data_IF_245298219658
#
_entry.id   IF_245298219658
#
_cell.length_a   1.000
_cell.length_b   1.000
_cell.length_c   1.000
_cell.angle_alpha   90.00
_cell.angle_beta   90.00
_cell.angle_gamma   90.00
#
_symmetry.space_group_name_H-M   'P 1'
#
loop_
_entity.id
_entity.type
_entity.pdbx_description
1 polymer ?
#
# COMPACT_ATOMS: atom_id res chain seq x y z
N UNK A 1 -25.99 -64.59 -8.54
CA UNK A 1 -24.79 -63.48 -8.59
C UNK A 1 -24.51 -62.97 -9.32
N UNK A 2 -25.44 -61.88 -9.06
CA UNK A 2 -25.39 -60.22 -8.81
C UNK A 2 -23.61 -59.84 -9.01
N UNK A 3 -23.97 -59.11 -10.49
CA UNK A 3 -24.60 -57.28 -10.38
C UNK A 3 -23.47 -56.42 -9.70
N UNK A 4 -22.77 -55.68 -10.12
CA UNK A 4 -22.98 -53.89 -9.92
C UNK A 4 -22.10 -52.99 -11.14
N UNK A 5 -22.65 -52.39 -11.92
CA UNK A 5 -21.99 -51.34 -12.43
C UNK A 5 -23.51 -50.35 -12.28
N UNK A 6 -22.45 -49.58 -11.80
CA UNK A 6 -23.81 -48.18 -11.15
C UNK A 6 -23.52 -47.08 -12.02
N UNK A 7 -24.81 -46.95 -12.88
CA UNK A 7 -24.93 -46.24 -14.08
C UNK A 7 -26.56 -45.29 -13.06
N UNK A 8 -26.14 -43.85 -12.68
CA UNK A 8 -26.47 -42.91 -12.25
C UNK A 8 -28.31 -42.40 -13.17
N UNK A 9 -28.97 -42.80 -12.62
CA UNK A 9 -30.02 -42.82 -13.17
C UNK A 9 -30.32 -41.11 -13.32
N UNK A 10 -30.70 -40.49 -14.72
CA UNK A 10 -31.80 -39.55 -14.90
C UNK A 10 -32.83 -40.34 -15.27
N UNK A 11 -33.68 -39.32 -14.33
CA UNK A 11 -35.46 -40.21 -13.71
C UNK A 11 -35.83 -39.02 -14.49
N UNK A 12 -37.08 -39.28 -16.08
CA UNK A 12 -37.64 -38.26 -16.19
C UNK A 12 -38.94 -37.64 -15.32
N UNK A 13 -39.39 -36.41 -15.03
CA UNK A 13 -40.75 -35.88 -14.21
C UNK A 13 -41.19 -35.33 -15.46
N UNK A 14 -41.98 -35.95 -15.94
CA UNK A 14 -43.58 -35.21 -16.12
C UNK A 14 -44.00 -33.99 -16.79
N UNK A 15 -44.96 -34.21 -17.48
CA UNK A 15 -46.20 -33.69 -18.39
C UNK A 15 -46.98 -33.15 -17.45
N UNK A 16 -47.62 -31.61 -17.55
CA UNK A 16 -49.05 -31.23 -17.56
C UNK A 16 -48.75 -29.90 -17.88
N UNK A 17 -49.52 -29.68 -19.35
CA UNK A 17 -50.54 -28.86 -20.12
C UNK A 17 -51.20 -28.66 -21.11
N UNK A 18 -52.31 -29.36 -21.31
CA UNK A 18 -52.94 -29.14 -22.29
C UNK A 18 -54.37 -28.25 -22.32
N UNK A 19 -54.59 -27.33 -22.22
CA UNK A 19 -55.58 -26.75 -23.77
C UNK A 19 -55.89 -25.28 -24.19
N UNK A 20 -55.57 -25.14 -25.26
CA UNK A 20 -55.84 -23.96 -26.29
C UNK A 20 -56.95 -22.47 -26.20
N UNK A 21 -57.45 -21.42 -26.50
CA UNK A 21 -56.91 -21.20 -27.70
C UNK A 21 -56.62 -19.51 -28.03
N UNK A 22 -56.42 -19.16 -29.38
CA UNK A 22 -56.77 -17.66 -30.34
C UNK A 22 -55.74 -17.16 -30.15
N UNK A 23 -55.31 -16.20 -31.73
CA UNK A 23 -54.68 -15.18 -31.90
C UNK A 23 -55.72 -14.63 -32.48
N UNK A 24 -56.53 -12.98 -32.98
CA UNK A 24 -54.91 -12.40 -32.32
C UNK A 24 -55.96 -11.24 -31.97
N UNK A 25 -55.27 -10.37 -31.56
CA UNK A 25 -55.81 -8.65 -31.00
C UNK A 25 -54.66 -7.65 -30.20
N UNK A 26 -54.26 -6.56 -30.95
CA UNK A 26 -53.85 -5.07 -30.45
C UNK A 26 -54.94 -4.95 -29.30
N UNK A 27 -54.29 -5.14 -28.10
CA UNK A 27 -54.19 -3.96 -27.03
C UNK A 27 -53.53 -4.08 -25.64
N UNK A 28 -52.49 -3.13 -25.74
CA UNK A 28 -51.93 -2.78 -25.11
C UNK A 28 -52.23 -2.56 -23.51
N UNK A 29 -51.99 -4.09 -22.86
CA UNK A 29 -52.30 -3.99 -21.40
C UNK A 29 -51.02 -4.58 -20.79
N UNK A 30 -49.74 -3.58 -20.62
CA UNK A 30 -48.74 -3.45 -19.85
C UNK A 30 -48.58 -4.10 -18.54
N UNK A 31 -49.25 -5.30 -18.19
CA UNK A 31 -48.63 -6.17 -17.26
C UNK A 31 -47.28 -6.24 -16.78
N UNK A 32 -46.75 -5.15 -16.27
CA UNK A 32 -45.33 -5.26 -15.45
C UNK A 32 -45.14 -6.64 -14.82
N UNK A 33 -44.37 -7.10 -15.34
CA UNK A 33 -43.60 -8.65 -14.68
C UNK A 33 -42.64 -7.84 -13.82
N UNK A 34 -42.34 -7.25 -12.78
CA UNK A 34 -41.74 -6.55 -12.26
C UNK A 34 -40.64 -5.50 -12.88
N UNK A 35 -39.63 -5.82 -13.06
CA UNK A 35 -38.36 -4.81 -13.66
C UNK A 35 -38.91 -4.97 -14.98
N UNK A 36 -39.33 -5.91 -16.00
CA UNK A 36 -39.76 -5.92 -17.21
C UNK A 36 -40.74 -5.26 -17.93
N UNK A 37 -41.07 -4.61 -18.40
CA UNK A 37 -42.07 -3.54 -19.08
C UNK A 37 -43.53 -4.69 -19.21
N UNK A 38 -43.40 -6.06 -19.48
CA UNK A 38 -43.91 -7.13 -20.42
C UNK A 38 -43.78 -8.36 -20.54
N UNK A 39 -44.25 -9.40 -20.33
CA UNK A 39 -43.93 -10.93 -20.15
C UNK A 39 -42.62 -11.33 -21.74
N UNK A 40 -43.19 -10.71 -22.71
CA UNK A 40 -41.95 -11.08 -24.00
C UNK A 40 -40.89 -10.47 -23.75
N UNK A 41 -40.75 -8.95 -22.98
CA UNK A 41 -39.28 -8.24 -22.66
C UNK A 41 -38.46 -9.18 -21.26
N UNK A 42 -39.60 -9.97 -20.27
CA UNK A 42 -38.63 -11.17 -19.84
C UNK A 42 -38.32 -12.15 -20.47
N UNK A 43 -38.78 -12.75 -21.44
CA UNK A 43 -38.47 -13.79 -22.53
C UNK A 43 -37.40 -13.28 -23.05
N UNK A 44 -37.30 -12.37 -23.24
CA UNK A 44 -36.11 -11.47 -24.16
C UNK A 44 -35.17 -11.68 -23.39
N UNK A 45 -35.01 -11.18 -21.92
CA UNK A 45 -33.98 -10.78 -21.42
C UNK A 45 -33.41 -11.96 -20.86
N UNK A 46 -34.19 -13.11 -20.63
CA UNK A 46 -33.85 -14.85 -20.33
C UNK A 46 -32.80 -14.94 -21.48
N UNK A 47 -33.46 -14.85 -22.93
CA UNK A 47 -33.02 -15.58 -24.34
C UNK A 47 -31.61 -14.46 -24.47
N UNK A 48 -31.20 -12.86 -23.96
CA UNK A 48 -30.14 -13.01 -24.25
C UNK A 48 -29.28 -12.79 -23.06
N UNK A 49 -29.93 -13.35 -21.98
CA UNK A 49 -28.98 -13.67 -20.75
C UNK A 49 -28.16 -14.91 -20.86
N UNK A 50 -28.98 -15.95 -21.17
CA UNK A 50 -28.54 -17.22 -21.83
C UNK A 50 -27.20 -17.28 -22.93
N UNK A 51 -27.96 -16.58 -23.87
CA UNK A 51 -26.83 -16.13 -25.30
C UNK A 51 -25.51 -15.41 -24.71
N UNK A 52 -25.68 -14.78 -23.58
CA UNK A 52 -24.04 -14.14 -22.90
C UNK A 52 -23.63 -15.65 -21.88
N UNK A 53 -24.44 -16.47 -21.41
CA UNK A 53 -23.47 -17.76 -21.12
C UNK A 53 -23.15 -18.33 -21.85
N UNK A 54 -23.64 -18.26 -22.74
CA UNK A 54 -23.08 -19.18 -24.04
C UNK A 54 -21.69 -18.63 -24.72
N UNK A 55 -21.96 -17.38 -24.77
CA UNK A 55 -20.70 -16.50 -25.25
C UNK A 55 -19.29 -16.66 -24.32
N UNK A 56 -19.77 -16.63 -22.93
CA UNK A 56 -18.66 -17.14 -22.42
C UNK A 56 -17.63 -18.02 -22.22
N UNK A 57 -18.96 -19.03 -22.05
CA UNK A 57 -18.18 -20.53 -21.95
C UNK A 57 -17.41 -20.70 -23.20
N UNK A 58 -17.93 -20.64 -24.87
CA UNK A 58 -17.29 -20.26 -25.48
C UNK A 58 -15.75 -19.37 -25.44
N UNK A 59 -15.99 -18.24 -24.81
CA UNK A 59 -14.62 -17.29 -24.70
C UNK A 59 -13.97 -18.11 -24.28
N UNK A 60 -14.30 -18.91 -22.76
CA UNK A 60 -13.07 -19.75 -21.72
C UNK A 60 -12.94 -20.57 -22.54
N UNK A 61 -13.59 -21.23 -23.12
CA UNK A 61 -12.97 -22.60 -24.15
C UNK A 61 -11.96 -22.57 -24.85
N UNK A 62 -12.19 -21.18 -25.61
CA UNK A 62 -11.15 -20.63 -26.52
C UNK A 62 -9.78 -19.71 -26.22
N UNK A 63 -10.01 -19.41 -24.69
CA UNK A 63 -9.17 -18.86 -23.78
C UNK A 63 -8.20 -20.07 -23.84
N UNK A 64 -9.05 -21.17 -22.90
CA UNK A 64 -8.18 -22.41 -22.43
C UNK A 64 -7.96 -22.72 -23.13
N UNK A 65 -8.11 -23.19 -24.62
CA UNK A 65 -7.40 -23.65 -25.85
C UNK A 65 -6.25 -23.10 -26.15
N UNK A 66 -6.50 -21.66 -26.31
CA UNK A 66 -5.12 -20.60 -26.74
C UNK A 66 -3.88 -20.82 -25.95
N UNK A 67 -4.69 -21.00 -24.59
CA UNK A 67 -3.25 -21.24 -23.44
C UNK A 67 -2.72 -22.41 -23.89
N UNK A 68 -3.65 -23.55 -23.72
CA UNK A 68 -3.29 -25.02 -24.15
C UNK A 68 -2.05 -25.15 -25.35
N UNK A 69 -2.87 -24.53 -26.61
CA UNK A 69 -2.07 -24.46 -27.93
C UNK A 69 -0.65 -23.31 -27.58
N UNK A 70 -0.90 -22.14 -27.15
CA UNK A 70 0.23 -21.44 -27.02
C UNK A 70 1.42 -22.00 -25.83
N UNK A 71 0.78 -22.75 -24.89
CA UNK A 71 1.66 -23.72 -24.20
C UNK A 71 1.65 -25.53 -25.32
N UNK A 72 2.12 -25.29 -26.07
CA UNK A 72 2.19 -26.71 -26.84
C UNK A 72 3.09 -27.59 -26.11
N UNK A 73 2.81 -28.69 -25.88
CA UNK A 73 2.95 -29.66 -25.10
C UNK A 73 3.75 -30.03 -24.10
N UNK A 74 4.08 -29.38 -22.96
CA UNK A 74 4.75 -29.89 -21.77
C UNK A 74 3.88 -30.82 -20.66
N UNK A 75 3.41 -32.25 -21.62
CA UNK A 75 2.94 -32.75 -20.80
C UNK A 75 4.09 -33.34 -20.37
N UNK A 76 4.44 -33.36 -18.93
CA UNK A 76 5.17 -33.64 -18.29
C UNK A 76 4.63 -33.69 -17.09
N UNK A 77 3.45 -34.17 -16.09
CA UNK A 77 3.33 -34.33 -14.71
C UNK A 77 4.59 -34.57 -13.62
N UNK A 78 6.10 -34.92 -14.53
CA UNK A 78 7.05 -35.09 -14.15
C UNK A 78 7.61 -33.73 -14.79
N UNK A 79 7.93 -32.55 -14.95
CA UNK A 79 8.66 -31.91 -15.70
C UNK A 79 9.92 -31.67 -14.40
N UNK A 80 11.05 -31.94 -15.03
CA UNK A 80 12.69 -31.71 -14.17
C UNK A 80 12.13 -30.32 -14.28
N UNK A 81 12.60 -30.01 -12.47
CA UNK A 81 12.41 -28.37 -12.29
C UNK A 81 13.40 -27.40 -12.76
N UNK A 82 13.09 -26.52 -13.76
CA UNK A 82 14.01 -25.74 -14.59
C UNK A 82 15.19 -25.07 -14.43
N UNK A 83 15.22 -25.20 -12.92
CA UNK A 83 16.71 -25.50 -12.48
C UNK A 83 17.92 -26.32 -12.82
N UNK A 84 17.18 -27.53 -13.17
CA UNK A 84 18.40 -28.62 -13.61
C UNK A 84 18.48 -28.82 -15.12
N UNK A 85 18.30 -27.06 -16.27
CA UNK A 85 18.49 -26.97 -17.37
C UNK A 85 19.44 -26.27 -17.70
N UNK A 86 20.37 -26.78 -18.03
CA UNK A 86 21.90 -25.94 -18.43
C UNK A 86 21.86 -24.16 -18.49
N UNK A 87 20.68 -24.23 -19.27
CA UNK A 87 20.36 -22.25 -19.38
C UNK A 87 20.23 -21.54 -18.16
N UNK A 88 20.22 -22.26 -16.87
CA UNK A 88 19.91 -21.74 -15.85
C UNK A 88 20.29 -20.51 -15.10
N UNK A 89 22.28 -20.94 -15.36
CA UNK A 89 22.63 -20.01 -14.52
C UNK A 89 22.46 -18.52 -15.34
N UNK A 90 22.25 -18.57 -16.87
CA UNK A 90 22.24 -17.35 -17.78
C UNK A 90 21.45 -16.84 -17.22
N UNK A 91 19.74 -17.67 -17.00
CA UNK A 91 18.58 -17.15 -16.87
C UNK A 91 18.58 -15.99 -15.44
N UNK A 92 19.67 -16.90 -14.27
CA UNK A 92 19.70 -16.14 -12.89
C UNK A 92 20.92 -15.10 -13.72
N UNK A 93 21.29 -15.33 -13.99
CA UNK A 93 22.15 -14.07 -14.35
C UNK A 93 21.50 -13.12 -15.05
N UNK A 94 21.03 -12.94 -16.44
CA UNK A 94 20.07 -11.86 -16.73
C UNK A 94 19.03 -11.38 -15.70
N UNK A 95 18.31 -12.03 -14.82
CA UNK A 95 17.60 -12.12 -14.13
C UNK A 95 17.99 -11.18 -12.92
N UNK A 96 19.29 -11.31 -12.09
CA UNK A 96 19.91 -11.04 -11.19
C UNK A 96 20.54 -9.05 -12.00
N UNK A 97 21.12 -9.23 -13.99
CA UNK A 97 21.13 -8.15 -13.96
C UNK A 97 19.80 -7.13 -13.86
N UNK A 98 18.53 -7.80 -13.97
CA UNK A 98 17.12 -7.11 -14.31
C UNK A 98 16.77 -6.92 -12.54
N UNK A 99 17.34 -7.28 -11.41
CA UNK A 99 16.82 -7.10 -10.32
C UNK A 99 18.07 -7.11 -9.47
N UNK A 100 19.07 -6.19 -9.02
CA UNK A 100 20.01 -6.94 -8.38
C UNK A 100 19.86 -6.59 -7.04
N UNK A 101 18.56 -6.43 -6.61
CA UNK A 101 18.28 -6.63 -5.15
C UNK A 101 17.93 -8.21 -4.67
N UNK A 102 17.68 -8.69 -6.25
CA UNK A 102 17.29 -9.73 -5.84
C UNK A 102 18.83 -10.86 -5.13
N UNK A 103 19.93 -10.79 -5.09
CA UNK A 103 20.84 -10.89 -4.48
C UNK A 103 20.77 -10.83 -3.29
N UNK A 104 20.20 -10.20 -2.61
CA UNK A 104 19.72 -10.50 -1.07
C UNK A 104 19.00 -11.30 -0.42
N UNK A 105 17.57 -11.57 -1.82
CA UNK A 105 17.05 -12.76 -1.37
C UNK A 105 17.10 -14.14 -1.93
N UNK A 106 18.39 -14.23 -2.39
CA UNK A 106 19.23 -15.40 -3.25
C UNK A 106 18.63 -17.21 -2.45
N UNK A 107 18.78 -17.05 -1.52
CA UNK A 107 18.66 -18.18 -0.28
C UNK A 107 16.82 -18.58 -0.38
N UNK A 108 16.37 -17.20 -0.18
CA UNK A 108 14.98 -17.44 -0.23
C UNK A 108 14.11 -17.95 -1.49
N UNK A 109 14.60 -16.98 -2.44
CA UNK A 109 13.83 -16.83 -3.81
C UNK A 109 14.31 -18.72 -3.86
N UNK A 110 15.50 -19.58 -4.06
CA UNK A 110 15.87 -21.07 -3.59
C UNK A 110 14.60 -21.86 -2.59
N UNK A 111 14.30 -21.21 -1.66
CA UNK A 111 13.50 -22.19 -0.60
C UNK A 111 12.34 -22.24 -1.44
N UNK A 112 11.46 -20.68 -2.13
CA UNK A 112 10.47 -20.94 -2.51
C UNK A 112 10.06 -21.78 -3.37
N UNK A 113 11.57 -22.12 -4.16
CA UNK A 113 11.35 -22.67 -5.70
C UNK A 113 11.59 -24.27 -4.87
N UNK A 114 11.95 -25.08 -4.18
CA UNK A 114 11.93 -25.86 -3.58
C UNK A 114 10.53 -26.34 -2.91
N UNK A 115 9.72 -25.02 -2.29
CA UNK A 115 8.73 -25.56 -1.45
C UNK A 115 7.45 -25.60 -2.93
N UNK A 116 7.35 -25.17 -4.08
CA UNK A 116 6.70 -25.16 -4.85
C UNK A 116 7.20 -25.60 -7.01
N UNK A 117 6.94 -26.99 -6.66
CA UNK A 117 7.97 -27.76 -7.87
C UNK A 117 6.79 -27.54 -8.88
N UNK A 118 5.50 -26.72 -8.54
CA UNK A 118 4.85 -27.03 -10.18
C UNK A 118 4.99 -25.18 -10.65
N UNK A 119 5.45 -24.48 -9.74
CA UNK A 119 6.46 -23.38 -10.00
C UNK A 119 7.26 -23.03 -10.46
N UNK A 120 8.56 -23.85 -10.19
CA UNK A 120 9.46 -24.45 -10.84
C UNK A 120 9.44 -25.11 -11.89
N UNK A 121 8.48 -25.37 -13.11
CA UNK A 121 7.88 -25.73 -14.39
C UNK A 121 7.81 -24.49 -15.09
N UNK A 122 7.57 -23.24 -14.69
CA UNK A 122 7.02 -22.23 -15.44
C UNK A 122 8.15 -20.93 -15.13
N UNK A 123 8.48 -20.75 -16.85
CA UNK A 123 9.72 -19.37 -17.39
C UNK A 123 9.95 -18.30 -16.38
N UNK A 124 8.37 -18.07 -15.54
CA UNK A 124 8.68 -16.45 -14.87
C UNK A 124 8.86 -17.33 -13.24
N UNK A 125 9.51 -18.91 -13.03
CA UNK A 125 9.53 -18.88 -11.66
C UNK A 125 10.27 -17.81 -10.82
N UNK A 126 11.16 -17.37 -11.13
CA UNK A 126 12.08 -16.72 -10.61
C UNK A 126 11.99 -15.05 -9.93
N UNK A 127 10.99 -14.42 -11.01
CA UNK A 127 9.94 -13.34 -11.09
C UNK A 127 8.62 -13.57 -10.02
N UNK A 128 8.28 -14.44 -9.90
CA UNK A 128 6.87 -15.21 -8.89
C UNK A 128 7.76 -15.41 -7.83
N UNK A 129 8.92 -15.97 -7.54
CA UNK A 129 9.56 -16.62 -6.50
C UNK A 129 10.50 -15.17 -5.49
N UNK A 130 10.76 -14.46 -6.65
CA UNK A 130 11.37 -12.81 -6.24
C UNK A 130 9.79 -12.25 -5.51
N UNK A 131 8.87 -12.11 -5.74
CA UNK A 131 7.91 -11.57 -5.62
C UNK A 131 7.18 -12.16 -4.48
N UNK A 132 6.84 -13.45 -3.71
CA UNK A 132 6.98 -14.34 -3.00
C UNK A 132 8.20 -14.30 -1.84
N UNK A 133 9.57 -14.29 -2.32
CA UNK A 133 10.17 -13.77 -1.13
C UNK A 133 10.22 -12.32 -0.42
N UNK A 134 9.90 -11.26 -1.04
CA UNK A 134 9.99 -9.90 -1.02
C UNK A 134 8.73 -9.93 -0.40
N UNK A 135 7.86 -10.22 -0.41
CA UNK A 135 6.40 -10.36 0.53
C UNK A 135 6.65 -10.64 1.66
N UNK A 136 7.11 -12.01 1.82
CA UNK A 136 7.77 -12.83 3.05
C UNK A 136 8.33 -12.03 4.21
N UNK A 137 9.77 -11.01 3.54
CA UNK A 137 10.19 -9.93 4.24
C UNK A 137 9.74 -8.60 4.17
N UNK A 138 8.30 -8.41 3.60
CA UNK A 138 7.46 -7.00 3.51
C UNK A 138 7.54 -6.59 5.28
N UNK A 139 8.24 -5.95 5.99
CA UNK A 139 8.06 -5.58 7.02
C UNK A 139 7.05 -4.67 7.05
N UNK A 140 6.26 -4.12 7.41
CA UNK A 140 5.37 -2.67 7.28
C UNK A 140 6.40 -1.50 7.82
N UNK A 141 6.15 -0.31 7.59
CA UNK A 141 6.91 1.01 7.81
C UNK A 141 7.38 0.80 9.38
N UNK A 142 5.92 1.13 9.76
CA UNK A 142 5.62 1.43 11.13
C UNK A 142 6.43 0.22 11.87
N UNK A 143 7.03 -1.31 11.71
CA UNK A 143 7.56 -1.95 12.09
C UNK A 143 8.71 -2.07 12.27
N UNK A 144 9.73 -1.08 11.11
CA UNK A 144 10.90 -0.87 10.72
C UNK A 144 11.77 -0.44 11.71
N UNK A 145 10.91 0.60 12.63
CA UNK A 145 11.57 1.88 13.69
C UNK A 145 11.64 1.01 15.09
N UNK A 146 11.09 0.08 15.28
CA UNK A 146 11.47 -1.01 16.36
C UNK A 146 12.59 -1.88 16.22
N UNK A 147 13.17 -2.36 14.85
CA UNK A 147 14.28 -3.12 14.72
C UNK A 147 15.90 -2.56 14.92
N UNK A 148 16.26 -2.67 16.20
CA UNK A 148 17.63 -2.46 16.78
C UNK A 148 18.51 -2.35 15.96
N UNK A 149 18.62 -3.79 14.80
CA UNK A 149 19.62 -3.64 14.23
C UNK A 149 19.52 -2.89 12.66
N UNK A 150 18.35 -2.43 12.53
CA UNK A 150 18.25 -1.46 11.31
C UNK A 150 19.02 -0.18 11.83
N UNK A 151 18.20 0.22 13.07
CA UNK A 151 18.26 1.37 13.29
C UNK A 151 20.11 1.35 13.76
N UNK A 152 20.34 0.81 13.89
CA UNK A 152 22.10 0.98 14.21
C UNK A 152 22.83 0.90 13.35
N UNK A 153 22.20 0.35 12.11
CA UNK A 153 23.18 -0.40 10.77
C UNK A 153 22.64 1.29 9.95
N UNK A 154 21.97 2.03 9.84
CA UNK A 154 21.11 2.66 9.21
C UNK A 154 21.06 4.21 9.34
N UNK A 155 19.97 4.11 10.63
CA UNK A 155 20.05 5.42 11.45
C UNK A 155 21.04 6.25 12.19
N UNK A 156 21.32 5.33 13.13
CA UNK A 156 22.48 5.74 14.03
C UNK A 156 23.88 5.92 13.40
N UNK A 157 24.51 5.00 12.86
CA UNK A 157 25.71 5.24 11.47
C UNK A 157 25.74 6.59 10.75
N UNK A 158 24.26 6.77 10.64
CA UNK A 158 24.04 7.85 9.00
C UNK A 158 24.30 9.39 9.60
N UNK A 159 25.16 10.00 9.85
CA UNK A 159 25.82 11.83 10.29
C UNK A 159 24.77 12.85 10.02
N UNK A 160 24.01 12.45 8.13
CA UNK A 160 23.04 13.52 8.42
C UNK A 160 21.96 13.66 8.81
N UNK A 161 21.18 12.16 9.61
CA UNK A 161 20.46 11.99 10.32
C UNK A 161 20.93 12.50 11.86
N UNK A 162 21.42 12.52 12.73
CA UNK A 162 22.43 12.69 13.82
C UNK A 162 22.61 14.08 13.76
N UNK A 163 22.76 15.15 12.80
CA UNK A 163 23.03 16.18 12.61
C UNK A 163 21.68 17.24 12.83
N UNK A 164 20.63 16.48 11.93
CA UNK A 164 18.90 16.79 11.73
C UNK A 164 18.74 16.92 13.42
N UNK A 165 18.73 15.59 13.63
CA UNK A 165 18.27 15.27 15.18
C UNK A 165 19.06 16.70 16.46
N UNK A 166 19.95 16.51 16.16
CA UNK A 166 20.84 17.77 16.87
C UNK A 166 20.66 18.84 16.43
N UNK A 167 20.32 18.98 15.20
CA UNK A 167 20.00 20.75 15.06
C UNK A 167 18.31 20.96 15.36
N UNK A 168 17.27 19.99 15.16
CA UNK A 168 15.94 20.23 15.47
C UNK A 168 16.04 20.09 17.21
N UNK A 169 16.71 19.70 17.96
CA UNK A 169 17.40 19.46 19.65
C UNK A 169 17.72 21.35 19.92
N UNK A 170 18.69 21.19 19.43
CA UNK A 170 19.33 22.74 19.51
C UNK A 170 18.55 23.84 19.27
N UNK A 171 17.74 23.71 18.49
CA UNK A 171 16.33 24.54 17.92
C UNK A 171 15.30 24.43 18.98
N UNK A 172 14.89 23.45 19.24
CA UNK A 172 14.16 23.59 20.25
C UNK A 172 14.56 24.35 22.02
N UNK A 173 15.82 24.39 22.09
CA UNK A 173 16.24 24.66 22.91
C UNK A 173 16.66 26.40 22.90
N UNK A 174 16.58 26.31 21.46
CA UNK A 174 16.62 27.69 21.18
C UNK A 174 15.63 28.85 21.83
N UNK A 175 14.21 28.65 21.09
CA UNK A 175 14.00 29.30 21.58
C UNK A 175 12.88 30.01 22.98
N UNK A 176 13.37 29.09 24.09
CA UNK A 176 12.80 29.01 25.54
C UNK A 176 13.72 28.96 26.64
N UNK A 177 14.87 28.63 26.97
CA UNK A 177 15.99 28.70 27.68
C UNK A 177 16.84 29.84 27.98
N UNK A 178 17.26 31.06 28.46
CA UNK A 178 17.87 32.14 28.10
C UNK A 178 19.03 31.29 28.49
N UNK A 179 20.10 31.67 27.55
CA UNK A 179 21.30 33.00 28.13
C UNK A 179 20.67 33.62 28.98
N UNK A 180 21.52 33.93 30.57
CA UNK A 180 20.94 34.97 31.35
C UNK A 180 21.26 35.97 30.45
N UNK A 181 20.24 36.89 30.85
CA UNK A 181 20.11 38.48 30.35
C UNK A 181 21.67 39.14 30.91
N UNK A 182 23.04 38.70 30.34
CA UNK A 182 24.25 39.66 30.86
C UNK A 182 24.19 41.14 30.74
N UNK A 183 24.54 41.80 31.21
CA UNK A 183 24.86 43.52 31.48
C UNK A 183 25.97 43.81 30.47
N UNK A 184 25.53 43.82 28.77
CA UNK A 184 26.35 44.08 27.70
C UNK A 184 27.75 44.80 28.35
N UNK A 185 27.45 45.76 29.38
CA UNK A 185 28.89 46.28 30.17
C UNK A 185 28.84 45.95 31.70
N UNK A 186 29.72 45.50 32.07
CA UNK A 186 29.92 45.84 33.58
C UNK A 186 29.56 46.69 34.27
N UNK A 187 29.20 46.57 35.98
CA UNK A 187 28.25 47.46 36.26
C UNK A 187 28.40 48.67 36.12
N UNK A 188 27.95 50.07 35.54
CA UNK A 188 28.26 51.19 35.32
C UNK A 188 27.91 51.82 36.88
N UNK A 189 28.92 52.10 37.73
CA UNK A 189 28.86 53.20 38.47
C UNK A 189 28.26 54.33 38.60
N UNK A 190 26.81 54.64 38.53
CA UNK A 190 26.23 55.95 38.60
C UNK A 190 27.08 57.12 39.20
N UNK A 191 27.67 57.76 38.52
CA UNK A 191 29.02 58.35 39.05
C UNK A 191 27.82 60.08 38.80
N UNK A 192 26.70 60.29 39.10
CA UNK A 192 25.87 61.41 38.90
C UNK A 192 26.85 62.76 39.41
N UNK A 193 26.90 63.62 38.76
CA UNK A 193 28.35 64.89 39.55
C UNK A 193 27.35 65.54 40.53
N UNK A 194 27.61 66.27 41.49
CA UNK A 194 26.92 67.58 42.15
C UNK A 194 26.16 68.39 41.93
N UNK A 195 24.64 68.14 41.73
CA UNK A 195 24.07 69.75 41.54
C UNK A 195 24.65 70.38 42.44
N UNK A 196 24.94 71.62 42.34
CA UNK A 196 25.46 72.81 43.03
C UNK A 196 24.48 73.87 42.58
N UNK A 197 23.96 74.74 42.99
CA UNK A 197 23.17 76.06 42.44
C UNK A 197 24.75 77.29 42.45
N UNK A 198 24.65 77.57 41.04
CA UNK A 198 25.51 78.96 41.00
C UNK A 198 25.14 80.11 41.55
N UNK A 199 23.71 80.28 41.59
CA UNK A 199 23.32 81.52 41.96
C UNK A 199 21.80 81.20 42.98
N UNK A 200 21.56 82.01 43.85
CA UNK A 200 20.32 82.62 44.76
C UNK A 200 19.12 82.21 44.14
N UNK A 201 19.01 82.36 43.17
CA UNK A 201 17.40 82.19 42.55
C UNK A 201 17.47 80.21 41.66
N UNK A 202 18.61 80.06 42.09
CA UNK A 202 18.45 78.62 41.44
C UNK A 202 19.07 77.63 42.87
N UNK A 203 19.19 78.20 43.48
CA UNK A 203 19.43 77.71 45.13
C UNK A 203 17.68 77.31 45.21
N UNK A 204 16.96 78.69 45.63
CA UNK A 204 15.47 79.17 46.00
C UNK A 204 14.69 77.68 44.75
N UNK A 205 14.79 77.64 43.97
CA UNK A 205 13.75 77.01 42.65
C UNK A 205 14.54 75.69 43.16
N UNK A 206 15.66 74.97 43.30
CA UNK A 206 16.27 74.08 44.12
C UNK A 206 15.15 73.53 45.74
N UNK A 207 15.54 74.37 46.32
CA UNK A 207 14.82 74.08 47.84
C UNK A 207 13.51 73.99 47.57
N UNK A 208 12.77 74.74 46.92
CA UNK A 208 11.16 74.64 46.63
C UNK A 208 10.84 72.98 45.96
N UNK A 209 11.60 72.68 44.94
CA UNK A 209 11.26 71.40 44.48
C UNK A 209 11.60 70.01 45.98
N UNK A 210 12.59 70.66 46.38
CA UNK A 210 12.84 69.45 47.49
C UNK A 210 11.89 69.39 48.53
N UNK A 211 10.99 70.74 49.06
CA UNK A 211 10.38 70.75 50.13
C UNK A 211 8.75 70.15 49.08
N UNK A 212 8.49 70.68 47.94
CA UNK A 212 7.38 70.32 47.59
C UNK A 212 7.47 68.45 46.81
N UNK A 213 8.92 68.40 46.55
CA UNK A 213 8.51 66.44 46.67
C UNK A 213 8.48 65.67 47.94
N UNK A 214 9.16 66.65 49.34
CA UNK A 214 8.91 66.00 50.63
C UNK A 214 7.71 66.31 50.70
N UNK A 215 6.36 65.83 50.61
CA UNK A 215 5.08 65.14 51.17
C UNK A 215 5.58 64.61 52.66
N UNK A 216 5.56 65.77 53.62
CA UNK A 216 5.07 65.60 55.09
C UNK A 216 3.47 65.50 54.94
#
# INVERSE_FOLDING_TARGET
MQENMEQAVISPIEEEAQKAPSAPTDNEKTVSVGKFANSDELLKAYNHLEAEFTKKCQQLKETERRSATSSEPSTTEDAAPLYEKEDWDERVAAFLGKYPMAEEYANEIGAVLLEDKALAGREDCLDVALGRAVAKNYKKPESIVEDEAFLEKHVYKNDKIRNKIIQEYLEGLSPLVGAPRTLPHGGAAAIIPPSRPASIEEAGAMAEKLINSRRI
#
